data_IF_034833310567
#
_entry.id   IF_034833310567
#
_cell.length_a   1.000
_cell.length_b   1.000
_cell.length_c   1.000
_cell.angle_alpha   90.00
_cell.angle_beta   90.00
_cell.angle_gamma   90.00
#
_symmetry.space_group_name_H-M   'P 1'
#
loop_
_entity.id
_entity.type
_entity.pdbx_description
1 polymer ?
#
# COMPACT_ATOMS: atom_id res chain seq x y z
N UNK A 1 22.13 -8.75 -18.51
CA UNK A 1 21.85 -8.11 -16.88
C UNK A 1 23.03 -7.10 -17.29
N UNK A 2 23.31 -5.87 -16.60
CA UNK A 2 23.87 -5.05 -16.19
C UNK A 2 24.95 -5.24 -15.43
N UNK A 3 26.19 -5.51 -15.18
CA UNK A 3 27.04 -5.66 -14.64
C UNK A 3 27.53 -4.55 -13.18
N UNK A 4 27.96 -4.94 -12.25
CA UNK A 4 28.57 -3.92 -11.59
C UNK A 4 29.60 -2.56 -12.09
N UNK A 5 30.69 -3.29 -12.41
CA UNK A 5 31.35 -2.86 -13.68
C UNK A 5 31.30 -1.85 -14.66
N UNK A 6 29.97 -2.26 -14.94
CA UNK A 6 29.72 -1.02 -16.20
C UNK A 6 28.32 0.15 -15.61
N UNK A 7 28.29 -0.25 -14.17
CA UNK A 7 27.91 1.20 -13.42
C UNK A 7 29.47 1.44 -13.68
N UNK A 8 30.34 1.19 -12.77
CA UNK A 8 31.16 1.94 -12.21
C UNK A 8 31.79 2.55 -13.53
N UNK A 9 31.99 1.82 -14.71
CA UNK A 9 32.52 3.02 -15.94
C UNK A 9 31.62 4.01 -16.44
N UNK A 10 30.54 3.74 -16.26
CA UNK A 10 29.39 4.78 -16.29
C UNK A 10 29.49 6.41 -15.17
N UNK A 11 29.93 6.12 -14.11
CA UNK A 11 30.35 6.86 -12.81
C UNK A 11 31.51 7.54 -13.12
N UNK A 12 32.85 6.83 -13.64
CA UNK A 12 33.58 7.38 -13.87
C UNK A 12 33.65 8.22 -15.23
N UNK A 13 32.74 7.98 -16.10
CA UNK A 13 32.80 8.84 -17.33
C UNK A 13 31.79 9.95 -17.13
N UNK A 14 31.20 9.88 -16.00
CA UNK A 14 30.56 11.73 -15.41
C UNK A 14 29.17 11.11 -14.93
N UNK A 15 28.13 10.06 -15.14
CA UNK A 15 27.07 9.95 -14.23
C UNK A 15 27.09 9.93 -12.86
N UNK A 16 26.53 10.89 -12.35
CA UNK A 16 26.49 11.41 -11.28
C UNK A 16 25.12 10.78 -10.46
N UNK A 17 23.83 10.78 -11.04
CA UNK A 17 22.56 10.22 -10.36
C UNK A 17 22.12 9.05 -11.31
N UNK A 18 21.48 8.50 -10.53
CA UNK A 18 20.47 7.59 -11.27
C UNK A 18 20.30 7.83 -12.71
N UNK A 19 19.12 8.86 -12.79
CA UNK A 19 18.88 8.79 -14.57
C UNK A 19 20.19 8.87 -15.37
N UNK A 20 20.98 9.38 -15.19
CA UNK A 20 22.38 9.47 -15.77
C UNK A 20 22.65 7.63 -16.13
N UNK A 21 22.55 6.72 -15.33
CA UNK A 21 23.36 5.66 -14.78
C UNK A 21 22.13 4.77 -15.96
N UNK A 22 20.83 4.76 -15.52
CA UNK A 22 20.05 4.53 -16.40
C UNK A 22 20.13 4.83 -17.85
N UNK A 23 20.06 5.91 -18.54
CA UNK A 23 20.92 6.25 -19.81
C UNK A 23 21.86 5.81 -20.14
N UNK A 24 22.76 5.12 -19.55
CA UNK A 24 24.37 5.18 -20.21
C UNK A 24 24.41 3.54 -20.25
N UNK A 25 23.57 2.92 -19.16
CA UNK A 25 23.61 1.56 -18.72
C UNK A 25 22.40 0.64 -19.14
N UNK A 26 21.20 1.15 -18.87
CA UNK A 26 19.67 0.87 -19.51
C UNK A 26 19.49 -0.06 -18.01
N UNK A 27 20.34 0.35 -16.58
CA UNK A 27 20.22 -0.35 -15.45
C UNK A 27 18.76 0.72 -14.77
N UNK A 28 17.83 -0.44 -14.48
CA UNK A 28 16.69 -0.02 -13.54
C UNK A 28 15.65 0.30 -14.75
N UNK A 29 15.73 0.07 -15.76
CA UNK A 29 14.68 0.61 -16.86
C UNK A 29 13.42 -0.33 -17.04
N UNK A 30 13.59 -1.67 -16.29
CA UNK A 30 12.44 -2.87 -16.63
C UNK A 30 11.67 -2.63 -15.49
N UNK A 31 11.61 -3.39 -13.98
CA UNK A 31 11.05 -3.83 -12.71
C UNK A 31 11.96 -2.65 -11.95
N UNK A 32 12.40 -2.17 -11.88
CA UNK A 32 13.14 -1.24 -11.52
C UNK A 32 14.19 -1.46 -9.77
N UNK A 33 13.97 -2.65 -9.83
CA UNK A 33 14.54 -3.79 -8.64
C UNK A 33 15.83 -3.59 -8.30
N UNK A 34 16.70 -2.75 -9.00
CA UNK A 34 18.34 -2.75 -8.83
C UNK A 34 18.59 -1.24 -8.76
N UNK A 35 17.67 -0.09 -8.44
CA UNK A 35 17.70 1.31 -8.12
C UNK A 35 18.03 1.23 -7.24
N UNK A 36 17.83 0.93 -5.99
CA UNK A 36 18.40 1.17 -4.53
C UNK A 36 20.26 0.31 -4.53
N UNK A 37 20.26 -0.50 -5.27
CA UNK A 37 21.89 -1.15 -5.71
C UNK A 37 22.63 0.22 -6.32
N UNK A 38 21.96 1.22 -7.51
CA UNK A 38 22.71 2.17 -7.99
C UNK A 38 22.39 3.60 -7.16
N UNK A 39 21.91 3.73 -6.01
CA UNK A 39 22.20 4.33 -5.16
C UNK A 39 23.25 4.26 -4.07
N UNK A 40 23.51 2.98 -4.01
CA UNK A 40 24.42 2.72 -3.29
C UNK A 40 25.81 2.66 -3.76
N UNK A 41 26.04 2.20 -5.13
CA UNK A 41 27.44 2.25 -5.99
C UNK A 41 27.66 3.88 -6.23
N UNK A 42 26.80 4.71 -6.36
CA UNK A 42 27.01 6.40 -6.47
C UNK A 42 27.33 6.68 -5.01
N UNK A 43 26.78 5.88 -4.29
CA UNK A 43 27.77 6.85 -2.91
C UNK A 43 28.94 6.27 -2.25
N UNK A 44 29.30 5.08 -3.07
CA UNK A 44 30.43 4.34 -2.85
C UNK A 44 31.63 4.85 -3.52
N UNK A 45 31.09 5.56 -4.42
CA UNK A 45 31.95 6.24 -5.30
C UNK A 45 32.20 7.32 -5.24
N UNK A 46 32.10 8.05 -4.03
CA UNK A 46 31.99 9.39 -3.63
C UNK A 46 30.93 10.32 -4.17
N UNK A 47 30.31 10.35 -4.44
CA UNK A 47 28.78 10.99 -5.67
C UNK A 47 27.91 11.60 -4.38
N UNK A 48 27.99 12.89 -4.76
CA UNK A 48 26.73 13.66 -3.58
C UNK A 48 26.24 13.60 -3.96
N UNK A 49 25.09 13.24 -2.93
CA UNK A 49 23.38 12.53 -3.44
C UNK A 49 22.27 13.84 -3.07
N UNK A 50 21.80 14.57 -3.72
CA UNK A 50 21.01 15.32 -2.90
C UNK A 50 19.62 14.64 -2.14
N UNK A 51 19.97 15.34 -0.77
CA UNK A 51 18.91 14.80 -0.29
C UNK A 51 17.52 15.25 -0.46
N UNK A 52 16.99 15.79 -1.57
CA UNK A 52 16.00 16.85 -1.95
C UNK A 52 14.78 16.13 -2.49
N UNK A 53 13.53 15.81 -1.87
CA UNK A 53 12.52 14.79 -2.35
C UNK A 53 12.24 14.47 -4.06
N UNK A 54 12.09 16.25 -4.54
CA UNK A 54 12.22 16.49 -5.82
C UNK A 54 12.32 18.23 -5.73
N UNK A 55 12.66 18.67 -6.75
CA UNK A 55 12.36 19.88 -7.46
C UNK A 55 11.23 20.98 -7.28
N UNK A 56 10.56 20.26 -6.72
CA UNK A 56 9.31 21.22 -5.19
C UNK A 56 9.96 21.44 -3.87
N UNK A 57 10.54 20.17 -3.30
CA UNK A 57 10.70 20.30 -2.20
C UNK A 57 12.81 20.07 -1.68
N UNK A 58 13.43 20.57 -1.00
CA UNK A 58 14.74 20.74 -0.92
C UNK A 58 14.67 19.58 0.25
N UNK A 59 13.68 19.32 1.13
CA UNK A 59 14.23 18.47 2.27
C UNK A 59 13.59 17.16 1.76
N UNK A 60 14.43 15.69 2.36
CA UNK A 60 14.03 14.77 2.47
C UNK A 60 12.67 14.08 2.95
N UNK A 61 12.54 13.02 2.42
CA UNK A 61 10.95 12.78 2.99
C UNK A 61 11.16 12.43 4.76
N UNK A 62 11.79 12.08 5.37
CA UNK A 62 12.14 12.07 6.82
C UNK A 62 12.21 13.68 7.54
N UNK A 63 12.41 14.72 6.83
CA UNK A 63 12.38 16.07 7.58
C UNK A 63 11.12 16.31 7.01
N UNK A 64 10.58 16.26 5.71
CA UNK A 64 9.14 16.50 5.49
C UNK A 64 8.39 15.78 6.45
N UNK A 65 8.57 14.62 7.40
CA UNK A 65 7.64 14.12 7.95
C UNK A 65 7.39 14.94 9.44
N UNK A 66 9.13 14.94 9.88
CA UNK A 66 9.30 16.19 11.12
C UNK A 66 8.35 17.62 11.00
N UNK A 67 8.14 18.19 9.83
CA UNK A 67 7.75 19.51 9.56
C UNK A 67 6.30 19.42 9.95
N UNK A 68 5.95 18.42 8.79
CA UNK A 68 4.11 17.95 8.96
C UNK A 68 3.86 17.96 10.80
N UNK A 69 4.73 16.88 11.28
CA UNK A 69 4.72 16.66 12.82
C UNK A 69 4.49 17.89 13.50
N UNK A 70 5.99 18.25 13.50
CA UNK A 70 5.92 20.14 13.74
C UNK A 70 4.99 20.88 13.98
N UNK A 71 4.34 21.13 12.80
CA UNK A 71 3.54 22.46 12.55
C UNK A 71 2.29 21.99 12.29
N UNK A 72 2.03 20.80 12.39
CA UNK A 72 0.19 20.02 12.44
C UNK A 72 -0.15 20.50 11.20
N UNK A 73 0.66 20.86 9.82
CA UNK A 73 -0.39 21.25 8.22
C UNK A 73 -0.86 19.85 7.88
N UNK A 74 -2.26 20.03 7.56
CA UNK A 74 -3.09 19.06 6.61
C UNK A 74 -2.76 19.17 5.66
N UNK A 75 -2.74 19.93 4.93
CA UNK A 75 -2.84 19.95 3.10
C UNK A 75 -1.76 20.42 2.60
N UNK A 76 -1.99 19.50 1.55
CA UNK A 76 -0.91 19.57 0.49
C UNK A 76 -0.03 20.61 0.21
N UNK A 77 -1.61 21.52 -0.21
CA UNK A 77 -1.71 23.25 -0.86
C UNK A 77 -0.85 24.24 0.43
N UNK A 78 -1.18 23.80 1.71
CA UNK A 78 -0.29 24.31 2.56
C UNK A 78 1.02 24.30 2.95
N UNK A 79 1.61 23.08 2.82
CA UNK A 79 2.88 22.37 2.86
C UNK A 79 3.23 22.87 2.16
N UNK A 80 3.31 22.74 0.59
CA UNK A 80 4.27 23.32 -0.69
C UNK A 80 3.88 24.99 -0.46
N UNK A 81 2.90 25.58 -0.19
CA UNK A 81 3.44 27.20 -0.45
C UNK A 81 4.23 27.72 0.51
N UNK A 82 4.60 26.82 2.29
CA UNK A 82 5.38 27.09 3.09
C UNK A 82 6.34 26.36 3.10
N UNK A 83 6.89 25.64 2.66
CA UNK A 83 7.92 24.97 2.51
C UNK A 83 8.53 24.25 1.38
N UNK A 84 8.05 24.38 0.48
CA UNK A 84 8.37 23.99 -1.45
C UNK A 84 7.83 25.18 -2.63
N UNK A 85 7.92 24.43 -3.39
CA UNK A 85 7.61 25.68 -4.27
C UNK A 85 6.92 24.87 -5.87
N UNK A 86 6.33 25.46 -6.54
CA UNK A 86 5.17 25.41 -7.91
C UNK A 86 4.02 24.35 -7.30
N UNK A 87 3.88 23.22 -8.34
CA UNK A 87 2.38 22.49 -7.72
C UNK A 87 2.21 21.14 -7.50
N UNK A 88 3.95 21.03 -7.71
CA UNK A 88 4.15 19.48 -7.25
C UNK A 88 3.67 18.18 -8.21
N UNK A 89 4.79 17.38 -8.29
CA UNK A 89 4.94 16.17 -9.08
C UNK A 89 4.38 14.57 -8.59
N UNK A 90 4.60 13.94 -9.48
CA UNK A 90 4.42 12.07 -9.37
C UNK A 90 5.37 11.75 -8.12
N UNK A 91 6.33 12.44 -7.41
CA UNK A 91 7.02 12.43 -6.40
C UNK A 91 6.36 13.00 -5.53
N UNK A 92 5.98 14.09 -5.13
CA UNK A 92 6.35 14.61 -4.02
C UNK A 92 4.57 14.42 -3.38
N UNK A 93 3.81 14.55 -4.70
CA UNK A 93 2.32 14.30 -4.25
C UNK A 93 2.01 12.86 -3.45
N UNK A 94 2.47 11.65 -3.59
CA UNK A 94 1.92 10.75 -3.12
C UNK A 94 3.11 10.54 -1.76
N UNK A 95 4.32 11.26 -1.55
CA UNK A 95 5.14 11.02 -0.59
C UNK A 95 4.12 11.97 0.51
N UNK A 96 3.89 13.55 0.20
CA UNK A 96 3.13 14.11 1.40
C UNK A 96 1.78 13.34 1.64
N UNK A 97 0.83 12.80 0.50
CA UNK A 97 -0.30 11.71 1.12
C UNK A 97 -0.14 11.23 1.83
N UNK A 98 0.85 10.41 1.64
CA UNK A 98 2.02 9.25 2.47
C UNK A 98 1.98 9.93 4.42
N UNK A 99 2.47 10.88 4.25
CA UNK A 99 2.85 11.78 5.90
C UNK A 99 2.03 12.06 5.90
N UNK A 100 0.68 12.90 5.63
CA UNK A 100 -0.15 13.22 6.14
C UNK A 100 -1.56 12.39 6.53
N UNK A 101 -1.30 11.34 5.92
CA UNK A 101 -2.27 10.28 6.59
C UNK A 101 -1.54 9.14 7.60
N UNK A 102 -0.67 9.14 7.47
CA UNK A 102 0.40 8.51 8.50
C UNK A 102 0.41 9.59 10.03
N UNK A 103 -0.12 10.93 9.70
CA UNK A 103 -0.35 11.73 10.94
C UNK A 103 -1.26 12.09 11.29
N UNK A 104 -2.29 11.74 10.66
CA UNK A 104 -3.55 11.52 10.79
C UNK A 104 -4.47 10.40 11.16
N UNK A 105 -5.54 10.66 11.70
CA UNK A 105 -6.78 9.89 11.66
C UNK A 105 -8.25 10.17 10.47
N UNK A 106 -8.18 11.46 9.99
CA UNK A 106 -8.70 11.53 8.83
C UNK A 106 -8.86 10.95 7.75
N UNK A 107 -9.95 10.60 6.89
CA UNK A 107 -10.21 10.14 6.14
C UNK A 107 -9.13 10.55 4.70
N UNK A 108 -8.61 9.10 3.63
CA UNK A 108 -7.65 9.45 2.71
C UNK A 108 -8.47 10.65 1.47
N UNK A 109 -9.66 10.40 1.50
CA UNK A 109 -10.57 10.71 0.33
C UNK A 109 -11.19 12.25 1.07
N UNK A 110 -10.75 12.80 1.97
CA UNK A 110 -11.28 13.81 2.72
C UNK A 110 -10.70 14.72 1.93
N UNK A 111 -11.64 15.97 1.58
CA UNK A 111 -11.00 17.09 0.91
C UNK A 111 -10.40 17.21 -0.22
N UNK A 112 -9.15 18.01 0.03
CA UNK A 112 -7.84 17.95 -0.99
C UNK A 112 -6.83 16.43 -0.98
N UNK A 113 -7.11 16.04 -0.01
CA UNK A 113 -6.31 14.48 0.18
C UNK A 113 -6.95 13.16 -0.81
N UNK A 114 -8.19 13.67 -1.44
CA UNK A 114 -8.39 12.79 -2.84
C UNK A 114 -7.94 13.02 -4.01
N UNK A 115 -7.25 13.89 -4.00
CA UNK A 115 -6.80 14.61 -5.47
C UNK A 115 -5.01 14.22 -4.98
N UNK A 116 -4.83 14.02 -3.82
CA UNK A 116 -2.78 13.22 -3.44
C UNK A 116 -3.12 11.89 -3.81
N UNK A 117 -3.87 11.11 -3.80
CA UNK A 117 -3.89 9.80 -3.47
C UNK A 117 -3.42 9.03 -4.73
N UNK A 118 -3.09 7.50 -4.85
CA UNK A 118 -2.99 7.03 -6.25
C UNK A 118 -4.04 6.60 -6.46
N UNK A 119 -4.62 6.23 -7.73
CA UNK A 119 -5.44 5.24 -8.47
C UNK A 119 -5.88 4.24 -7.21
N UNK A 120 -4.55 3.47 -6.97
CA UNK A 120 -5.35 2.33 -5.90
C UNK A 120 -6.25 2.80 -4.48
N UNK A 121 -5.67 3.51 -3.98
CA UNK A 121 -6.03 4.20 -3.33
C UNK A 121 -7.52 5.37 -3.10
N UNK A 122 -7.41 5.86 -4.51
CA UNK A 122 -8.74 6.67 -4.95
C UNK A 122 -9.68 5.64 -5.13
N UNK A 123 -9.80 4.84 -5.55
CA UNK A 123 -10.65 4.15 -6.01
C UNK A 123 -11.35 2.97 -4.73
N UNK A 124 -10.53 3.04 -3.79
CA UNK A 124 -10.21 1.87 -2.92
C UNK A 124 -10.37 0.14 -3.62
N UNK A 125 -9.91 0.08 -4.90
CA UNK A 125 -9.69 -1.13 -6.21
C UNK A 125 -8.64 -1.02 -6.43
N UNK A 126 -7.70 -2.02 -6.70
CA UNK A 126 -6.51 -2.29 -7.68
C UNK A 126 -6.78 -2.03 -8.96
N UNK A 127 -6.12 -1.08 -9.81
CA UNK A 127 -5.42 -1.85 -10.99
C UNK A 127 -4.84 -2.78 -11.84
N UNK A 128 -4.91 -2.95 -12.66
CA UNK A 128 -4.68 -4.26 -13.11
C UNK A 128 -3.91 -3.78 -14.35
N UNK A 129 -3.71 -4.95 -15.20
CA UNK A 129 -2.20 -4.80 -16.17
C UNK A 129 -3.44 -4.61 -17.07
N UNK A 130 -4.45 -4.85 -17.45
CA UNK A 130 -5.10 -4.70 -18.48
C UNK A 130 -6.21 -3.59 -18.52
N UNK A 131 -5.87 -2.32 -17.66
CA UNK A 131 -6.69 -1.60 -17.24
C UNK A 131 -8.26 -2.13 -16.24
N UNK A 132 -8.01 -2.74 -15.88
CA UNK A 132 -9.38 -3.14 -14.84
C UNK A 132 -8.67 -3.02 -13.55
N UNK A 133 -9.71 -3.53 -12.64
CA UNK A 133 -9.50 -2.77 -11.41
C UNK A 133 -9.89 -4.75 -10.52
N UNK A 134 -9.63 -4.81 -9.56
CA UNK A 134 -9.88 -6.04 -8.58
C UNK A 134 -10.46 -4.88 -7.16
N UNK A 135 -11.72 -5.68 -6.70
CA UNK A 135 -12.66 -5.14 -5.75
C UNK A 135 -12.20 -6.49 -4.02
N UNK A 136 -11.49 -5.97 -3.04
CA UNK A 136 -11.41 -6.65 -2.01
C UNK A 136 -12.46 -6.42 -0.97
N UNK A 137 -13.67 -6.95 -0.57
CA UNK A 137 -14.06 -6.37 0.73
C UNK A 137 -12.94 -7.25 1.87
N UNK A 138 -13.49 -6.10 3.36
CA UNK A 138 -12.74 -6.77 4.32
C UNK A 138 -13.47 -7.91 5.13
N UNK A 139 -12.95 -8.35 5.31
CA UNK A 139 -13.27 -9.85 5.99
C UNK A 139 -12.38 -10.26 7.21
N UNK A 140 -12.55 -9.53 8.39
CA UNK A 140 -12.46 -9.54 9.60
C UNK A 140 -11.57 -10.74 10.12
N UNK A 141 -10.34 -11.33 10.40
CA UNK A 141 -9.86 -12.63 10.82
C UNK A 141 -10.25 -13.52 10.01
N UNK A 142 -10.74 -13.39 8.16
CA UNK A 142 -10.99 -14.41 7.34
C UNK A 142 -12.62 -14.52 7.66
N UNK A 143 -13.12 -14.22 8.44
CA UNK A 143 -14.64 -14.74 8.76
C UNK A 143 -15.46 -13.94 7.31
N UNK A 144 -16.71 -14.74 7.18
CA UNK A 144 -17.90 -13.99 6.28
C UNK A 144 -18.66 -14.90 6.64
N UNK A 145 -20.28 -14.70 6.53
CA UNK A 145 -21.42 -15.03 6.66
C UNK A 145 -21.93 -15.58 5.55
N UNK A 146 -22.60 -16.83 5.69
CA UNK A 146 -23.54 -17.14 4.44
C UNK A 146 -23.69 -16.12 3.37
N UNK A 147 -24.71 -15.01 4.24
CA UNK A 147 -25.48 -13.72 3.09
C UNK A 147 -24.58 -13.14 2.93
N UNK A 148 -23.26 -12.46 3.31
CA UNK A 148 -21.95 -11.99 2.75
C UNK A 148 -21.87 -12.84 1.77
N UNK A 149 -21.39 -14.08 2.22
CA UNK A 149 -20.92 -14.48 0.58
C UNK A 149 -21.83 -15.06 -0.66
N UNK A 150 -23.29 -14.72 -0.21
CA UNK A 150 -23.76 -14.97 -1.43
C UNK A 150 -24.02 -13.66 -2.21
N UNK A 151 -23.80 -12.53 -1.36
CA UNK A 151 -23.80 -10.97 -2.03
C UNK A 151 -22.16 -10.86 -2.58
N UNK A 152 -21.21 -11.52 -2.34
CA UNK A 152 -20.06 -11.77 -2.90
C UNK A 152 -20.53 -12.55 -4.34
N UNK A 153 -20.28 -13.22 -4.13
CA UNK A 153 -20.82 -14.60 -5.46
C UNK A 153 -22.01 -13.63 -6.62
N UNK A 154 -23.30 -12.75 -6.18
CA UNK A 154 -23.64 -12.16 -7.09
C UNK A 154 -23.26 -10.89 -7.72
N UNK A 155 -22.35 -10.26 -6.65
CA UNK A 155 -21.33 -9.58 -7.40
C UNK A 155 -21.13 -9.91 -8.78
N UNK A 156 -20.03 -10.59 -8.31
CA UNK A 156 -19.20 -11.70 -9.05
C UNK A 156 -19.77 -11.49 -10.19
N UNK A 157 -20.72 -12.85 -10.20
CA UNK A 157 -21.71 -13.28 -11.20
C UNK A 157 -22.40 -11.41 -11.88
N UNK A 158 -22.89 -10.91 -11.40
CA UNK A 158 -23.26 -9.62 -12.35
C UNK A 158 -22.87 -8.75 -13.14
N UNK A 159 -21.13 -8.83 -12.72
CA UNK A 159 -20.56 -8.22 -13.18
C UNK A 159 -19.31 -8.49 -14.38
N UNK A 160 -19.47 -10.17 -14.17
CA UNK A 160 -18.47 -10.64 -14.86
C UNK A 160 -17.45 -10.93 -13.95
N UNK A 161 -17.18 -11.05 -13.14
CA UNK A 161 -15.81 -11.17 -12.38
C UNK A 161 -14.64 -12.01 -12.38
N UNK A 162 -13.74 -12.56 -12.48
CA UNK A 162 -12.86 -13.64 -11.57
C UNK A 162 -12.57 -13.44 -10.47
N UNK A 163 -13.20 -14.84 -9.60
CA UNK A 163 -12.97 -14.51 -8.01
C UNK A 163 -11.71 -15.64 -7.66
N UNK A 164 -10.75 -15.01 -6.37
CA UNK A 164 -9.78 -15.83 -6.20
C UNK A 164 -9.85 -15.56 -4.62
N UNK A 165 -9.56 -16.63 -3.96
CA UNK A 165 -9.25 -16.45 -2.40
C UNK A 165 -7.98 -16.19 -2.47
N UNK A 166 -7.28 -15.11 -1.48
CA UNK A 166 -6.42 -14.98 -0.99
C UNK A 166 -5.73 -15.06 -0.13
N UNK A 167 -4.19 -15.22 0.08
CA UNK A 167 -3.45 -15.60 1.44
C UNK A 167 -3.90 -14.35 2.65
N UNK A 168 -4.46 -13.69 2.61
CA UNK A 168 -4.94 -12.67 3.42
C UNK A 168 -6.46 -13.55 4.05
N UNK A 169 -6.70 -14.79 3.82
CA UNK A 169 -8.13 -15.28 3.79
C UNK A 169 -9.60 -14.49 3.40
N UNK A 170 -9.04 -13.41 2.39
CA UNK A 170 -10.36 -12.48 1.77
C UNK A 170 -10.42 -13.20 -0.02
N UNK A 171 -11.53 -13.34 -0.36
CA UNK A 171 -12.29 -12.63 -1.60
C UNK A 171 -11.84 -11.72 -2.69
N UNK A 172 -11.29 -11.64 -3.94
CA UNK A 172 -11.19 -10.83 -4.55
C UNK A 172 -11.36 -11.09 -6.18
N UNK A 173 -11.80 -10.34 -6.42
CA UNK A 173 -12.69 -9.77 -7.74
C UNK A 173 -12.36 -9.04 -8.78
N UNK A 174 -11.77 -9.68 -9.75
CA UNK A 174 -11.15 -8.77 -10.94
C UNK A 174 -11.81 -8.69 -11.76
N UNK A 175 -11.04 -7.67 -12.88
CA UNK A 175 -11.75 -7.51 -13.64
C UNK A 175 -13.33 -6.14 -13.79
N UNK A 176 -13.23 -5.14 -13.02
CA UNK A 176 -13.92 -4.61 -12.79
C UNK A 176 -13.75 -3.55 -13.42
N UNK A 177 -14.59 -2.64 -14.22
CA UNK A 177 -13.85 -1.56 -15.42
C UNK A 177 -14.48 -0.48 -13.85
N UNK A 178 -13.67 0.90 -14.41
CA UNK A 178 -13.98 2.26 -13.51
C UNK A 178 -15.21 2.48 -12.99
N UNK A 179 -16.10 2.28 -14.06
CA UNK A 179 -17.22 3.52 -13.70
C UNK A 179 -18.44 1.92 -12.96
N UNK A 180 -17.88 0.82 -12.65
CA UNK A 180 -18.89 -0.13 -12.19
C UNK A 180 -18.38 0.00 -10.80
N UNK A 181 -17.09 0.41 -10.12
CA UNK A 181 -17.15 0.50 -9.36
C UNK A 181 -17.54 0.93 -7.68
N UNK A 182 -18.83 2.31 -8.17
CA UNK A 182 -19.34 2.88 -7.18
C UNK A 182 -20.69 1.68 -7.06
N UNK A 183 -21.19 1.21 -8.32
CA UNK A 183 -22.00 0.30 -8.35
C UNK A 183 -21.76 -0.92 -6.88
N UNK A 184 -20.37 -2.13 -8.08
CA UNK A 184 -20.03 -2.83 -6.69
C UNK A 184 -19.90 -2.55 -5.38
N UNK A 185 -19.05 -1.24 -5.23
CA UNK A 185 -18.83 -0.93 -3.80
C UNK A 185 -20.16 -0.53 -2.68
N UNK A 186 -21.09 -0.07 -3.66
CA UNK A 186 -22.32 0.54 -3.15
C UNK A 186 -23.37 -1.21 -2.21
N UNK A 187 -23.24 -1.51 -3.53
CA UNK A 187 -23.77 -3.51 -3.19
C UNK A 187 -23.04 -3.95 -1.47
N UNK A 188 -21.17 -3.72 -1.45
CA UNK A 188 -21.24 -4.55 -0.78
C UNK A 188 -21.38 -3.74 0.88
N UNK A 189 -21.13 -2.63 0.64
CA UNK A 189 -21.51 -1.82 1.59
C UNK A 189 -22.84 -1.92 2.32
N UNK A 190 -23.82 -1.73 1.54
CA UNK A 190 -25.59 -2.35 1.82
C UNK A 190 -25.72 -3.70 2.76
N UNK A 191 -24.61 -4.38 2.10
CA UNK A 191 -24.64 -5.95 3.00
C UNK A 191 -23.51 -5.97 3.76
N UNK A 192 -23.31 -4.71 4.63
CA UNK A 192 -22.60 -4.19 5.64
C UNK A 192 -21.14 -5.19 6.00
N UNK A 193 -20.47 -5.08 4.35
CA UNK A 193 -19.10 -4.73 4.43
C UNK A 193 -17.96 -3.21 3.90
N UNK A 194 -16.89 -3.41 3.83
CA UNK A 194 -16.00 -2.52 3.80
C UNK A 194 -15.15 -2.67 2.97
N UNK A 195 -14.32 -1.73 2.37
CA UNK A 195 -13.24 -1.77 1.55
C UNK A 195 -12.06 -2.86 2.88
N UNK A 196 -11.27 -4.17 1.71
CA UNK A 196 -9.61 -4.20 2.71
C UNK A 196 -8.97 -3.69 2.56
N UNK A 197 -9.16 -2.45 1.67
CA UNK A 197 -7.67 -1.86 1.69
C UNK A 197 -6.63 -2.74 1.01
N UNK A 198 -6.86 -3.60 -0.32
CA UNK A 198 -6.13 -4.68 -0.46
C UNK A 198 -4.22 -4.40 -0.97
N UNK A 199 -4.59 -3.09 -1.12
CA UNK A 199 -2.97 -2.48 -2.07
C UNK A 199 -2.95 -1.00 -1.13
N UNK A 200 -3.48 -0.69 -0.62
CA UNK A 200 -3.19 0.51 0.17
C UNK A 200 -2.09 0.37 1.25
N UNK A 201 -0.82 1.40 1.10
CA UNK A 201 -0.32 1.27 2.43
C UNK A 201 -0.64 1.85 3.78
N UNK A 202 -1.51 0.52 4.34
CA UNK A 202 -1.91 0.59 5.42
C UNK A 202 -2.14 -0.79 5.94
N UNK A 203 -2.96 -1.27 7.03
CA UNK A 203 -3.15 -2.52 7.36
C UNK A 203 -3.77 -3.29 6.52
N UNK A 204 -3.33 -4.59 5.79
CA UNK A 204 -3.79 -5.46 4.47
C UNK A 204 -4.95 -6.14 5.14
N UNK A 205 -4.13 -7.18 6.02
CA UNK A 205 -4.87 -8.17 6.52
C UNK A 205 -4.41 -8.80 7.92
N UNK A 206 -5.26 -9.40 8.57
CA UNK A 206 -4.95 -10.04 10.35
C UNK A 206 -4.89 -11.06 9.83
N UNK A 207 -4.71 -12.35 9.47
CA UNK A 207 -4.46 -13.65 9.21
C UNK A 207 -4.91 -14.63 10.33
N UNK A 208 -5.48 -15.36 10.26
CA UNK A 208 -5.83 -16.23 11.81
C UNK A 208 -6.12 -17.32 11.42
N UNK A 209 -5.78 -18.53 12.73
CA UNK A 209 -6.34 -19.81 12.76
C UNK A 209 -7.58 -20.25 12.99
N UNK A 210 -8.56 -21.00 12.85
CA UNK A 210 -9.65 -21.45 13.53
C UNK A 210 -9.37 -21.36 15.13
N UNK A 211 -8.73 -21.45 15.68
CA UNK A 211 -8.36 -21.22 17.20
C UNK A 211 -9.11 -22.03 17.94
N UNK A 212 -9.14 -21.79 19.35
CA UNK A 212 -9.68 -22.87 20.23
C UNK A 212 -11.39 -23.11 19.53
N UNK A 213 -11.55 -22.28 19.32
CA UNK A 213 -13.18 -22.76 18.76
C UNK A 213 -13.41 -23.37 18.23
N UNK A 214 -12.72 -24.09 16.96
CA UNK A 214 -13.06 -25.53 16.16
C UNK A 214 -11.60 -26.47 16.46
N UNK A 215 -10.61 -25.47 16.11
CA UNK A 215 -9.24 -26.67 16.14
C UNK A 215 -9.12 -27.68 17.17
N UNK A 216 -8.97 -28.91 17.41
CA UNK A 216 -8.57 -29.61 18.04
C UNK A 216 -7.39 -29.35 18.83
N UNK A 217 -6.34 -28.81 18.13
CA UNK A 217 -5.47 -28.63 18.69
C UNK A 217 -5.01 -26.83 19.21
N UNK A 218 -6.14 -26.51 19.62
CA UNK A 218 -6.64 -24.77 19.43
C UNK A 218 -6.11 -24.65 21.32
N UNK A 219 -4.89 -23.80 21.23
CA UNK A 219 -4.98 -23.15 22.69
C UNK A 219 -5.59 -22.52 23.15
N UNK A 220 -5.62 -21.07 22.44
CA UNK A 220 -5.93 -19.88 22.28
C UNK A 220 -6.87 -19.67 21.23
N UNK A 221 -7.87 -18.17 21.37
CA UNK A 221 -8.72 -17.91 20.69
C UNK A 221 -7.63 -17.22 19.69
N UNK A 222 -7.53 -17.40 18.94
CA UNK A 222 -7.10 -16.73 17.47
C UNK A 222 -8.09 -16.14 16.44
N UNK A 223 -9.20 -15.95 16.66
CA UNK A 223 -10.03 -15.73 15.80
C UNK A 223 -10.73 -14.76 15.98
N UNK A 224 -11.29 -14.21 17.24
CA UNK A 224 -11.47 -13.06 18.33
C UNK A 224 -10.43 -11.94 18.09
N UNK A 225 -9.11 -12.56 18.17
CA UNK A 225 -8.39 -11.86 18.47
C UNK A 225 -7.61 -10.87 16.88
N UNK A 226 -7.46 -12.04 16.17
CA UNK A 226 -7.80 -11.22 14.76
C UNK A 226 -8.53 -10.66 14.13
N UNK A 227 -9.94 -10.89 14.52
CA UNK A 227 -10.78 -9.66 14.72
C UNK A 227 -10.83 -8.35 15.30
N UNK A 228 -10.27 -8.51 16.78
CA UNK A 228 -10.33 -7.75 17.41
C UNK A 228 -8.78 -6.13 16.88
N UNK A 229 -7.76 -7.19 16.57
CA UNK A 229 -6.78 -6.00 15.92
C UNK A 229 -7.27 -5.61 14.47
N UNK A 230 -7.64 -6.15 13.97
CA UNK A 230 -8.25 -5.96 12.46
C UNK A 230 -9.24 -4.87 12.19
N UNK A 231 -9.95 -4.99 13.00
CA UNK A 231 -11.04 -3.72 13.45
C UNK A 231 -10.61 -2.42 14.37
N UNK A 232 -9.59 -2.83 15.33
CA UNK A 232 -8.87 -1.65 15.64
C UNK A 232 -8.16 -1.17 14.93
N UNK A 233 -7.12 -1.93 14.24
CA UNK A 233 -6.26 -0.86 13.19
C UNK A 233 -6.71 -0.51 12.04
N UNK A 234 -7.97 -0.94 11.77
CA UNK A 234 -8.58 -0.88 10.23
C UNK A 234 -8.45 0.33 10.10
N UNK A 235 -7.83 0.86 8.60
CA UNK A 235 -7.42 1.86 8.39
C UNK A 235 -6.10 3.26 9.18
N UNK A 236 -5.90 2.48 9.66
CA UNK A 236 -4.16 2.45 10.45
C UNK A 236 -2.88 2.70 8.67
N UNK A 237 -2.71 4.05 8.63
CA UNK A 237 -1.93 4.35 7.32
C UNK A 237 -0.45 4.13 7.93
N UNK A 238 0.31 3.62 6.94
CA UNK A 238 1.88 3.63 7.69
C UNK A 238 2.42 4.08 6.12
N UNK A 239 4.25 4.06 5.98
CA UNK A 239 5.15 3.88 5.13
C UNK A 239 5.04 3.09 3.55
N UNK A 240 4.28 1.86 4.44
CA UNK A 240 4.31 0.40 4.11
C UNK A 240 3.33 -0.07 4.24
N UNK A 241 2.77 -1.39 3.48
CA UNK A 241 1.62 -2.09 3.89
C UNK A 241 2.15 -2.84 4.98
N UNK A 242 1.07 -3.27 5.59
CA UNK A 242 1.36 -4.00 7.39
C UNK A 242 0.33 -4.81 7.23
N UNK A 243 0.76 -6.22 7.75
CA UNK A 243 0.23 -7.39 7.78
C UNK A 243 0.22 -8.54 8.99
N UNK A 244 -0.31 -8.61 9.46
CA UNK A 244 -0.56 -9.06 11.12
C UNK A 244 -1.13 -10.81 10.93
N UNK A 245 -0.38 -11.13 11.94
CA UNK A 245 -0.63 -12.74 12.30
C UNK A 245 -1.00 -13.16 13.88
N UNK A 246 -2.17 -13.88 13.53
CA UNK A 246 -2.36 -14.56 14.88
C UNK A 246 -2.35 -15.88 14.90
N UNK A 247 -1.76 -16.84 15.52
CA UNK A 247 -2.00 -18.20 15.58
C UNK A 247 -2.55 -18.82 17.04
N UNK A 248 -3.03 -19.14 17.19
CA UNK A 248 -3.37 -19.76 18.83
C UNK A 248 -3.09 -21.06 19.08
N UNK A 249 -1.52 -21.28 18.48
CA UNK A 249 -1.02 -22.36 19.41
C UNK A 249 0.60 -22.67 18.32
N UNK A 250 1.19 -23.03 19.24
CA UNK A 250 2.57 -23.12 18.62
C UNK A 250 2.99 -24.13 17.00
N UNK A 251 1.41 -24.40 16.45
CA UNK A 251 1.73 -24.94 15.39
C UNK A 251 1.78 -24.10 14.03
N UNK A 252 1.37 -22.58 14.69
CA UNK A 252 1.64 -21.54 13.56
C UNK A 252 1.07 -21.62 12.37
N UNK A 253 -0.68 -22.03 12.43
CA UNK A 253 -0.97 -21.80 11.12
C UNK A 253 -1.55 -20.98 10.13
N UNK A 254 -1.41 -19.59 11.14
CA UNK A 254 -1.28 -17.96 10.59
C UNK A 254 0.06 -17.65 9.76
N UNK A 255 0.62 -18.39 10.19
CA UNK A 255 2.03 -17.89 9.42
C UNK A 255 2.49 -16.38 10.26
N UNK A 256 2.13 -16.60 11.53
CA UNK A 256 2.34 -14.65 12.25
C UNK A 256 3.79 -14.81 12.01
N UNK A 257 4.91 -15.96 12.53
CA UNK A 257 5.90 -15.35 12.36
C UNK A 257 6.63 -14.69 10.95
N UNK A 258 6.37 -14.96 10.01
CA UNK A 258 6.10 -14.32 8.67
C UNK A 258 5.59 -12.91 8.22
N UNK A 259 5.07 -12.58 9.75
CA UNK A 259 4.35 -11.54 9.07
C UNK A 259 4.46 -10.46 9.76
N UNK A 260 4.71 -9.12 9.55
CA UNK A 260 4.99 -7.82 10.30
C UNK A 260 4.82 -7.39 12.06
N UNK A 261 3.43 -7.88 12.00
CA UNK A 261 2.99 -8.46 13.54
C UNK A 261 2.05 -9.71 13.73
#
# INVERSE_FOLDING_TARGET
AVTKGAICAAICEGATDVPALKSATCAGTSCGSCIPMLKQILAAQGVEQSKALCEHFEQSRAELFQVVQATGIRTFSELIAKHGKGTGCDICKPTVASILASTSSDHILEGEQAGLQDTNDHFLANMQKNGTYSVVPRLPGGEVTPEKLIVIGEIARDFGLYTKITGGQRIDLFGARVEQLPLIWKRLIDAGMESGHAYGKSLRTVKSCVGSTWCRYGVQDSVAMAVELELRYRGLRSPHKLKMGVSGCARECAEARGKDV
#
